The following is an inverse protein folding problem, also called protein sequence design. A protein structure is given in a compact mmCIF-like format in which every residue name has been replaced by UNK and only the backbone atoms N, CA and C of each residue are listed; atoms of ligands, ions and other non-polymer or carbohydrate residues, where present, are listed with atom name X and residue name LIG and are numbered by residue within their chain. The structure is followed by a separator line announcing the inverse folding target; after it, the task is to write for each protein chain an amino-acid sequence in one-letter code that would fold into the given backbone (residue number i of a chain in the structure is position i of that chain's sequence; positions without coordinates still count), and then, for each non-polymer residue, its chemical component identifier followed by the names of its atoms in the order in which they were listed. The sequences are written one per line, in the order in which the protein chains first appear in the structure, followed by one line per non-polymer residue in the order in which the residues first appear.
data_IF_796878785046
#
_entry.id   IF_796878785046
#
_cell.length_a   1.000
_cell.length_b   1.000
_cell.length_c   1.000
_cell.angle_alpha   90.00
_cell.angle_beta   90.00
_cell.angle_gamma   90.00
#
_symmetry.space_group_name_H-M   'P 1'
#
loop_
_entity.id
_entity.type
_entity.pdbx_description
1 polymer ?
#
# COMPACT_ATOMS: atom_id res chain seq x y z
N UNK A 1 40.73 17.45 13.44
CA UNK A 1 39.86 18.62 12.38
C UNK A 1 38.43 19.06 13.09
N UNK A 2 38.49 20.24 13.12
CA UNK A 2 37.07 20.84 13.46
C UNK A 2 36.38 20.83 12.57
N UNK A 3 35.15 20.19 12.67
CA UNK A 3 34.13 20.48 11.69
C UNK A 3 33.91 21.93 12.13
N UNK A 4 33.95 22.37 10.71
CA UNK A 4 33.59 24.16 11.35
C UNK A 4 31.81 23.90 10.83
N UNK A 5 31.04 25.27 11.30
CA UNK A 5 29.94 25.47 12.12
C UNK A 5 29.21 25.29 10.86
N UNK A 6 29.59 25.92 9.63
CA UNK A 6 28.75 25.69 8.25
C UNK A 6 28.46 24.02 7.89
N UNK A 7 29.38 23.05 8.57
CA UNK A 7 29.12 21.10 7.90
C UNK A 7 28.23 20.94 8.82
N UNK A 8 28.04 22.04 10.14
CA UNK A 8 27.28 21.36 11.31
C UNK A 8 25.52 21.91 10.87
N UNK A 9 25.31 22.91 9.95
CA UNK A 9 24.18 23.69 9.35
C UNK A 9 23.38 22.76 8.09
N UNK A 10 24.59 21.96 7.63
CA UNK A 10 24.65 21.47 6.15
C UNK A 10 23.80 20.35 6.53
N UNK A 11 24.41 19.57 7.96
CA UNK A 11 24.05 18.01 8.21
C UNK A 11 22.39 18.39 8.89
N UNK A 12 21.93 19.82 9.46
CA UNK A 12 21.09 20.04 10.34
C UNK A 12 19.70 20.15 9.10
N UNK A 13 19.90 20.36 7.85
CA UNK A 13 19.00 21.22 7.08
C UNK A 13 19.08 19.94 6.26
N UNK A 14 20.04 18.79 5.74
CA UNK A 14 19.49 17.98 5.40
C UNK A 14 18.77 16.44 6.10
N UNK A 15 19.15 16.55 7.61
CA UNK A 15 18.49 15.63 8.54
C UNK A 15 16.79 16.24 8.15
N UNK A 16 16.72 17.43 8.61
CA UNK A 16 15.19 18.34 8.43
C UNK A 16 14.75 17.80 6.82
N UNK A 17 15.04 18.30 5.87
CA UNK A 17 14.61 17.70 4.75
C UNK A 17 13.89 16.03 4.63
N UNK A 18 14.95 15.30 5.03
CA UNK A 18 14.95 13.54 5.08
C UNK A 18 14.00 13.52 5.66
N UNK A 19 13.34 14.53 6.92
CA UNK A 19 12.00 13.97 8.21
C UNK A 19 10.91 14.71 6.96
N UNK A 20 11.12 15.51 6.46
CA UNK A 20 9.83 15.99 5.64
C UNK A 20 9.61 15.22 4.51
N UNK A 21 10.96 14.76 3.45
CA UNK A 21 10.17 13.81 2.52
C UNK A 21 9.30 12.48 3.28
N UNK A 22 10.43 11.79 4.05
CA UNK A 22 9.70 10.53 4.81
C UNK A 22 7.67 10.88 5.04
N UNK A 23 7.98 12.23 6.07
CA UNK A 23 6.05 12.49 6.23
C UNK A 23 5.64 12.69 5.08
N UNK A 24 6.17 13.30 3.60
CA UNK A 24 5.56 13.54 2.96
C UNK A 24 4.78 11.92 2.09
N UNK A 25 5.85 11.56 1.85
CA UNK A 25 5.85 9.85 1.22
C UNK A 25 4.59 8.93 2.12
N UNK A 26 5.30 8.87 3.65
CA UNK A 26 4.22 8.49 4.73
C UNK A 26 2.42 8.72 4.42
N UNK A 27 2.80 9.93 4.59
CA UNK A 27 1.35 10.44 4.30
C UNK A 27 0.98 10.26 2.70
N UNK A 28 1.15 10.26 1.66
CA UNK A 28 0.84 9.75 0.56
C UNK A 28 0.26 7.95 0.68
N UNK A 29 1.29 7.36 1.05
CA UNK A 29 0.88 5.95 1.25
C UNK A 29 -0.04 5.95 2.17
N UNK A 30 -0.59 6.25 3.19
CA UNK A 30 -2.08 6.45 4.28
C UNK A 30 -2.43 7.11 3.71
N UNK A 31 -2.82 8.12 2.65
CA UNK A 31 -3.87 8.78 1.63
C UNK A 31 -4.77 7.45 0.76
N UNK A 32 -3.40 6.97 0.36
CA UNK A 32 -3.80 5.85 -0.63
C UNK A 32 -4.84 4.38 0.25
N UNK A 33 -3.70 4.32 1.31
CA UNK A 33 -4.41 3.18 2.16
C UNK A 33 -5.89 3.30 2.39
N UNK A 34 -6.23 4.64 2.89
CA UNK A 34 -7.81 4.75 3.21
C UNK A 34 -8.49 4.47 2.16
N UNK A 35 -7.86 5.24 0.77
CA UNK A 35 -8.74 4.94 -0.51
C UNK A 35 -9.21 2.84 -0.79
N UNK A 36 -7.72 2.44 -0.44
CA UNK A 36 -7.98 1.20 -1.07
C UNK A 36 -8.85 0.26 0.21
N UNK A 37 -8.95 0.59 1.40
CA UNK A 37 -9.92 0.08 2.40
C UNK A 37 -11.04 0.71 2.27
N UNK A 38 -11.68 1.77 1.62
CA UNK A 38 -12.94 2.32 0.92
C UNK A 38 -13.44 0.96 0.15
N UNK A 39 -12.53 1.09 -0.84
CA UNK A 39 -12.82 -0.12 -1.88
C UNK A 39 -13.15 -1.58 -2.00
N UNK A 40 -12.51 -1.83 -0.81
CA UNK A 40 -12.25 -3.31 0.02
C UNK A 40 -13.50 -3.50 0.69
N UNK A 41 -14.64 -2.35 1.01
CA UNK A 41 -15.44 -2.65 1.50
C UNK A 41 -16.78 -2.90 0.27
N UNK A 42 -16.59 -2.70 -0.69
CA UNK A 42 -17.49 -2.61 -2.05
C UNK A 42 -17.34 -3.73 -2.86
N UNK A 43 -15.97 -4.41 -2.76
CA UNK A 43 -15.59 -5.41 -3.90
C UNK A 43 -15.23 -6.32 -2.92
N UNK A 44 -15.69 -7.63 -3.23
CA UNK A 44 -14.90 -9.08 -2.52
C UNK A 44 -13.10 -8.76 -2.56
N UNK A 45 -13.14 -8.72 -1.29
CA UNK A 45 -11.82 -8.59 -0.39
C UNK A 45 -11.15 -9.30 1.01
N UNK A 46 -9.87 -9.42 1.07
CA UNK A 46 -9.32 -10.14 2.18
C UNK A 46 -8.09 -9.75 2.31
N UNK A 47 -7.21 -10.07 3.29
CA UNK A 47 -5.90 -9.95 3.52
C UNK A 47 -4.80 -11.08 3.43
N UNK A 48 -4.00 -11.29 3.05
CA UNK A 48 -2.62 -12.53 3.07
C UNK A 48 -1.17 -12.13 3.90
N UNK A 49 -0.54 -12.68 4.02
CA UNK A 49 0.96 -12.24 4.29
C UNK A 49 1.53 -12.84 3.33
N UNK A 50 2.72 -11.73 2.82
CA UNK A 50 3.78 -12.08 1.58
C UNK A 50 4.73 -13.16 2.45
N UNK A 51 5.12 -14.35 1.97
CA UNK A 51 5.98 -15.18 1.74
C UNK A 51 7.35 -14.74 2.94
N UNK A 52 7.27 -15.17 4.01
CA UNK A 52 8.21 -14.77 4.71
C UNK A 52 9.99 -15.48 4.09
N UNK A 53 10.37 -16.48 3.01
CA UNK A 53 11.20 -16.62 2.60
C UNK A 53 11.76 -15.94 1.64
N UNK A 54 10.59 -14.68 0.80
CA UNK A 54 11.46 -13.40 0.60
C UNK A 54 12.05 -12.70 0.94
N UNK A 55 13.37 -12.48 1.39
CA UNK A 55 14.05 -11.48 2.04
C UNK A 55 13.81 -10.14 1.03
N UNK A 56 13.42 -9.82 0.04
CA UNK A 56 13.16 -8.16 -0.33
C UNK A 56 12.36 -7.67 0.21
N UNK A 57 11.29 -7.80 1.05
CA UNK A 57 10.14 -7.48 1.45
C UNK A 57 10.84 -7.00 2.82
N UNK A 58 10.81 -6.12 3.87
CA UNK A 58 10.87 -5.85 5.15
C UNK A 58 9.34 -6.41 5.70
N UNK A 59 9.69 -6.61 6.75
CA UNK A 59 8.51 -7.52 7.60
C UNK A 59 7.41 -6.83 8.29
N UNK A 60 7.62 -5.34 8.02
CA UNK A 60 6.28 -4.05 8.14
C UNK A 60 5.75 -4.02 6.86
N UNK A 61 5.97 -4.56 6.05
CA UNK A 61 5.49 -4.46 4.50
C UNK A 61 4.55 -5.68 4.12
N UNK A 62 4.81 -6.32 5.12
CA UNK A 62 3.88 -8.22 4.44
C UNK A 62 2.43 -8.20 4.37
N UNK A 63 2.47 -7.13 5.01
CA UNK A 63 0.44 -7.49 4.81
C UNK A 63 0.20 -7.28 3.47
N UNK A 64 -0.85 -7.75 3.05
CA UNK A 64 -1.64 -7.83 1.70
C UNK A 64 -2.55 -7.63 1.76
N UNK A 65 -3.52 -6.61 1.08
CA UNK A 65 -4.68 -6.54 0.61
C UNK A 65 -5.28 -6.63 -0.92
N UNK A 66 -6.14 -7.90 -0.75
CA UNK A 66 -6.38 -8.21 -2.12
C UNK A 66 -7.53 -7.94 -2.25
N UNK A 67 -8.32 -7.27 -3.40
CA UNK A 67 -9.63 -7.13 -3.93
C UNK A 67 -9.79 -6.96 -5.49
N UNK A 68 -10.76 -8.33 -5.25
CA UNK A 68 -11.18 -9.13 -6.66
C UNK A 68 -12.40 -8.03 -7.38
N UNK A 69 -12.04 -7.72 -8.41
CA UNK A 69 -12.93 -6.75 -8.72
C UNK A 69 -13.38 -7.24 -10.55
N UNK A 70 -14.22 -6.65 -10.51
CA UNK A 70 -15.00 -6.86 -12.15
C UNK A 70 -13.85 -6.60 -13.74
N UNK A 71 -12.55 -6.62 -13.17
CA UNK A 71 -11.55 -5.75 -14.18
C UNK A 71 -9.93 -6.68 -13.33
N UNK A 72 -10.34 -8.26 -13.20
CA UNK A 72 -9.50 -8.90 -12.43
C UNK A 72 -8.64 -8.32 -10.88
N UNK A 73 -8.17 -9.25 -10.34
CA UNK A 73 -7.16 -8.67 -9.10
C UNK A 73 -6.62 -7.48 -8.99
N UNK A 74 -6.33 -7.10 -8.29
CA UNK A 74 -5.85 -5.58 -7.17
C UNK A 74 -4.95 -6.25 -6.31
N UNK A 75 -4.10 -5.74 -5.94
CA UNK A 75 -3.33 -5.89 -4.46
C UNK A 75 -2.31 -4.49 -4.10
N UNK A 76 -2.70 -4.52 -2.95
CA UNK A 76 -1.78 -3.41 -1.89
C UNK A 76 -1.09 -4.20 -0.99
N UNK A 77 0.48 -4.03 -0.70
CA UNK A 77 1.01 -4.54 0.34
C UNK A 77 1.03 -3.13 1.17
N UNK A 78 0.61 -3.48 2.38
CA UNK A 78 0.14 -2.17 3.49
C UNK A 78 1.41 -2.34 4.83
N UNK A 79 1.55 -0.81 5.35
CA UNK A 79 2.46 -1.33 6.46
C UNK A 79 1.67 -2.05 7.75
N UNK A 80 2.26 -2.24 8.60
CA UNK A 80 1.50 -2.96 9.69
C UNK A 80 0.97 -2.17 10.42
N UNK A 81 1.38 -0.55 10.96
CA UNK A 81 0.65 0.34 11.58
C UNK A 81 -0.64 0.51 10.85
N UNK A 82 -1.21 0.77 9.74
CA UNK A 82 -2.45 0.75 9.30
C UNK A 82 -3.19 -0.52 8.59
N UNK A 83 -2.59 -1.95 9.32
CA UNK A 83 -3.30 -2.54 9.22
C UNK A 83 -4.77 -2.51 9.64
N UNK A 84 -5.13 -2.00 10.70
CA UNK A 84 -6.73 -1.76 11.42
C UNK A 84 -7.34 -1.07 10.52
N UNK A 85 -7.08 -0.44 9.77
CA UNK A 85 -8.11 -0.15 8.56
C UNK A 85 -8.98 -0.99 7.53
N UNK A 86 -8.44 -2.50 8.01
CA UNK A 86 -8.57 -3.62 6.78
C UNK A 86 -9.48 -4.41 7.98
N UNK A 87 -9.62 -4.24 9.09
CA UNK A 87 -10.11 -5.15 10.42
C UNK A 87 -11.32 -6.02 9.75
N UNK A 88 -12.03 -5.35 9.00
CA UNK A 88 -13.14 -6.30 8.69
C UNK A 88 -12.91 -6.75 7.23
N UNK A 89 -11.76 -7.65 6.93
CA UNK A 89 -11.56 -8.21 6.04
C UNK A 89 -10.97 -9.69 7.36
N UNK A 90 -11.12 -10.81 6.12
CA UNK A 90 -10.97 -12.16 6.91
C UNK A 90 -9.57 -12.08 6.25
N UNK A 91 -8.37 -12.60 6.88
CA UNK A 91 -6.97 -13.15 6.65
C UNK A 91 -7.21 -14.55 6.63
N UNK A 92 -6.74 -14.91 5.11
CA UNK A 92 -6.83 -16.13 4.49
C UNK A 92 -4.86 -16.81 4.27
N UNK A 93 -4.98 -18.06 4.53
CA UNK A 93 -3.79 -18.42 4.21
C UNK A 93 -3.39 -19.19 2.79
N UNK A 94 -2.12 -18.90 2.41
CA UNK A 94 -2.37 -18.85 0.30
C UNK A 94 -1.50 -18.21 -0.41
N UNK A 95 -1.59 -17.95 -1.43
CA UNK A 95 -0.81 -17.50 -2.57
C UNK A 95 -2.02 -17.03 -3.13
N UNK A 96 -3.10 -16.23 -3.43
CA UNK A 96 -3.93 -15.98 -4.16
C UNK A 96 -3.69 -14.91 -5.12
N UNK A 97 -2.20 -14.33 -5.35
CA UNK A 97 -1.77 -13.47 -6.28
C UNK A 97 -1.99 -14.06 -7.65
N UNK A 98 -2.66 -13.28 -8.43
CA UNK A 98 -2.25 -14.07 -10.20
C UNK A 98 -1.28 -13.55 -10.48
N UNK A 99 -0.60 -13.16 -10.52
CA UNK A 99 0.71 -12.93 -10.98
C UNK A 99 0.78 -11.55 -11.68
N UNK A 100 -0.36 -10.00 -11.53
CA UNK A 100 -0.18 -9.27 -11.92
C UNK A 100 1.09 -8.37 -11.35
N UNK A 101 1.91 -7.84 -12.57
CA UNK A 101 2.53 -6.42 -12.17
C UNK A 101 1.68 -5.29 -11.67
N UNK A 102 2.55 -4.13 -11.13
CA UNK A 102 2.39 -3.13 -10.66
C UNK A 102 1.44 -2.53 -11.85
N UNK A 103 2.13 -2.47 -13.23
CA UNK A 103 1.34 -1.84 -14.66
C UNK A 103 0.33 -2.46 -14.55
N UNK A 104 -0.27 -3.34 -14.65
CA UNK A 104 -1.17 -4.04 -15.53
C UNK A 104 -2.32 -3.83 -14.01
N UNK A 105 -2.29 -3.97 -12.86
CA UNK A 105 -3.20 -3.91 -11.79
C UNK A 105 -3.32 -2.02 -12.03
N UNK A 106 -3.05 -1.26 -12.54
CA UNK A 106 -3.33 -0.21 -12.76
C UNK A 106 -3.64 0.13 -13.68
N UNK A 107 -3.69 -0.59 -15.31
CA UNK A 107 -4.55 -0.83 -16.26
C UNK A 107 -5.65 -1.34 -15.81
N UNK A 108 -5.75 -2.37 -15.23
CA UNK A 108 -7.02 -2.63 -14.60
C UNK A 108 -8.08 -1.82 -13.93
N UNK A 109 -6.96 -0.89 -12.99
CA UNK A 109 -7.82 -0.22 -12.06
C UNK A 109 -8.44 0.95 -12.92
N UNK A 110 -7.82 1.64 -14.31
CA UNK A 110 -8.25 2.41 -14.91
C UNK A 110 -9.67 1.91 -16.09
N UNK A 111 -9.85 0.47 -16.34
CA UNK A 111 -10.62 0.24 -16.77
C UNK A 111 -12.08 -0.27 -15.90
N UNK A 112 -12.01 0.27 -14.76
CA UNK A 112 -12.80 0.24 -14.23
C UNK A 112 -14.13 0.69 -14.26
N UNK A 113 -15.17 0.29 -14.86
CA UNK A 113 -16.48 0.88 -15.21
C UNK A 113 -17.72 1.18 -13.95
N UNK A 114 -17.86 2.18 -13.99
CA UNK A 114 -18.93 2.57 -13.12
C UNK A 114 -20.41 0.94 -12.91
N UNK A 115 -20.26 1.17 -12.18
CA UNK A 115 -21.62 0.03 -11.52
C UNK A 115 -22.99 0.53 -12.61
N UNK A 116 -23.56 -0.45 -13.19
CA UNK A 116 -24.55 0.16 -13.80
C UNK A 116 -25.48 -0.74 -12.50
N UNK A 117 -26.22 0.29 -12.10
CA UNK A 117 -27.63 -0.17 -11.39
C UNK A 117 -28.37 -1.31 -12.56
N UNK A 118 -28.51 -3.02 -12.13
CA UNK A 118 -29.31 -3.11 -12.66
C UNK A 118 -30.96 -2.92 -12.15
N UNK A 119 -31.57 -1.94 -13.36
CA UNK A 119 -32.90 -1.16 -13.29
C UNK A 119 -33.46 -2.52 -12.20
N UNK A 120 -34.60 -1.88 -11.04
CA UNK A 120 -35.60 -1.85 -9.95
C UNK A 120 -36.35 -2.78 -11.35
#
# INVERSE_FOLDING_TARGET
MKLDETYLDDEIKLLAKVSRLRKEKDNAYSERNKLVAALSKIFPSWLETHPAEDKEWAEHWRTIVFIDSPVGQLSWHIHFSEVDMFKHLVHREGNSWDGHTTEEKYERLANLTVLQEKGK
#
